data_IF_586487200930
#
_entry.id   IF_586487200930
#
_cell.length_a   1.000
_cell.length_b   1.000
_cell.length_c   1.000
_cell.angle_alpha   90.00
_cell.angle_beta   90.00
_cell.angle_gamma   90.00
#
_symmetry.space_group_name_H-M   'P 1'
#
loop_
_entity.id
_entity.type
_entity.pdbx_description
1 polymer ?
#
# COMPACT_ATOMS: atom_id res chain seq x y z
N UNK A 1 7.62 20.18 33.28
CA UNK A 1 7.32 19.14 31.78
C UNK A 1 8.64 19.63 31.06
N UNK A 2 9.40 18.20 30.64
CA UNK A 2 10.31 18.38 30.03
C UNK A 2 9.70 18.63 28.34
N UNK A 3 10.27 19.23 27.75
CA UNK A 3 9.81 19.67 26.48
C UNK A 3 10.26 18.51 25.59
N UNK A 4 8.75 17.32 25.19
CA UNK A 4 9.39 16.81 24.32
C UNK A 4 9.39 16.88 22.85
N UNK A 5 10.57 16.45 22.66
CA UNK A 5 11.57 16.54 21.02
C UNK A 5 10.45 15.59 20.18
N UNK A 6 10.04 16.56 19.26
CA UNK A 6 8.58 16.00 18.41
C UNK A 6 9.15 15.30 17.15
N UNK A 7 8.68 14.28 16.85
CA UNK A 7 9.07 13.48 15.74
C UNK A 7 7.87 13.20 15.22
N UNK A 8 7.24 13.76 14.47
CA UNK A 8 5.78 13.50 14.07
C UNK A 8 6.09 12.32 12.91
N UNK A 9 5.02 11.38 12.96
CA UNK A 9 4.80 10.25 11.99
C UNK A 9 4.16 11.12 10.64
N UNK A 10 4.61 10.48 9.71
CA UNK A 10 4.05 11.04 8.78
C UNK A 10 3.13 10.06 7.75
N UNK A 11 1.46 10.32 7.18
CA UNK A 11 0.95 9.52 6.85
C UNK A 11 0.82 9.80 5.32
N UNK A 12 0.89 8.52 5.08
CA UNK A 12 -0.03 8.75 3.41
C UNK A 12 -1.49 7.74 3.06
N UNK A 13 -1.78 8.58 2.63
CA UNK A 13 -3.18 8.28 2.48
C UNK A 13 -3.77 7.47 1.34
N UNK A 14 -4.69 6.23 1.32
CA UNK A 14 -4.44 5.34 0.34
C UNK A 14 -6.22 5.08 0.03
N UNK A 15 -6.81 6.16 0.18
CA UNK A 15 -8.64 6.07 -0.34
C UNK A 15 -8.13 6.34 -1.88
N UNK A 16 -7.52 6.55 -2.56
CA UNK A 16 -7.68 7.16 -3.70
C UNK A 16 -7.14 6.17 -4.48
N UNK A 17 -6.56 4.72 -4.11
CA UNK A 17 -5.56 3.63 -4.55
C UNK A 17 -6.21 2.56 -3.92
N UNK A 18 -4.73 2.14 -2.87
CA UNK A 18 -5.12 0.78 -2.73
C UNK A 18 -6.35 0.31 -1.44
N UNK A 19 -6.82 1.62 -0.48
CA UNK A 19 -8.25 1.09 0.21
C UNK A 19 -9.45 0.68 -0.79
N UNK A 20 -9.24 1.24 -1.84
CA UNK A 20 -10.85 1.26 -2.56
C UNK A 20 -10.75 -0.81 -3.74
N UNK A 21 -9.25 -0.08 -4.05
CA UNK A 21 -8.54 -1.61 -4.44
C UNK A 21 -9.34 -2.86 -3.87
N UNK A 22 -8.79 -2.50 -3.00
CA UNK A 22 -8.93 -3.97 -1.42
C UNK A 22 -10.68 -4.13 -1.56
N UNK A 23 -11.28 -3.30 -1.66
CA UNK A 23 -12.81 -3.59 -1.06
C UNK A 23 -13.89 -3.03 -1.87
N UNK A 24 -13.61 -2.82 -3.02
CA UNK A 24 -14.39 -2.44 -3.85
C UNK A 24 -13.91 -2.83 -5.67
N UNK A 25 -12.69 -3.80 -5.46
CA UNK A 25 -11.88 -3.68 -6.90
C UNK A 25 -11.54 -2.99 -7.99
N UNK A 26 -11.34 -1.68 -7.03
CA UNK A 26 -10.61 -0.52 -7.80
C UNK A 26 -11.90 0.25 -8.78
N UNK A 27 -13.01 0.21 -8.15
CA UNK A 27 -14.71 0.86 -8.82
C UNK A 27 -14.67 2.07 -8.77
N UNK A 28 -14.08 2.67 -7.61
CA UNK A 28 -14.32 4.33 -7.29
C UNK A 28 -14.07 5.07 -8.62
N UNK A 29 -14.65 5.66 -8.79
CA UNK A 29 -14.75 6.31 -10.05
C UNK A 29 -14.46 7.77 -10.00
N UNK A 30 -13.91 8.72 -11.04
CA UNK A 30 -13.14 9.90 -11.15
C UNK A 30 -13.82 11.15 -10.74
N UNK A 31 -15.10 10.60 -10.60
CA UNK A 31 -15.78 11.73 -10.81
C UNK A 31 -16.43 11.60 -8.89
N UNK A 32 -16.46 10.18 -8.26
CA UNK A 32 -16.39 10.54 -6.78
C UNK A 32 -15.00 10.62 -5.92
N UNK A 33 -14.12 10.50 -6.70
CA UNK A 33 -12.31 11.27 -6.12
C UNK A 33 -12.40 13.02 -6.23
N UNK A 34 -12.96 13.34 -6.83
CA UNK A 34 -12.29 15.15 -7.48
C UNK A 34 -12.95 16.11 -6.36
N UNK A 35 -14.16 15.78 -5.91
CA UNK A 35 -15.07 16.85 -5.12
C UNK A 35 -14.66 16.82 -3.98
N UNK A 36 -14.04 15.96 -3.47
CA UNK A 36 -13.29 16.17 -1.63
C UNK A 36 -11.76 16.55 -1.64
N UNK A 37 -10.76 16.34 -3.23
CA UNK A 37 -9.51 16.28 -3.05
C UNK A 37 -8.75 18.10 -2.36
N UNK A 38 -9.75 19.01 -2.34
CA UNK A 38 -9.36 20.09 -2.35
C UNK A 38 -9.50 19.80 -0.40
N UNK A 39 -10.19 19.21 -0.01
CA UNK A 39 -10.49 19.07 1.79
C UNK A 39 -9.15 18.20 1.92
N UNK A 40 -8.85 16.90 0.71
CA UNK A 40 -7.56 16.21 1.13
C UNK A 40 -6.17 16.68 0.95
N UNK A 41 -6.04 17.85 0.41
CA UNK A 41 -5.07 18.70 0.25
C UNK A 41 -4.37 19.18 1.11
N UNK A 42 -5.68 19.61 2.25
CA UNK A 42 -5.63 20.66 3.34
C UNK A 42 -5.14 20.10 4.75
N UNK A 43 -5.14 18.20 4.45
CA UNK A 43 -4.76 17.77 5.84
C UNK A 43 -3.61 17.90 6.41
N UNK A 44 -2.63 18.08 5.16
CA UNK A 44 -1.32 17.72 5.41
C UNK A 44 -0.68 16.00 5.57
N UNK A 45 -1.27 15.62 4.62
CA UNK A 45 -0.77 13.87 4.26
C UNK A 45 0.90 14.36 3.98
N UNK A 46 1.82 13.30 3.85
CA UNK A 46 2.85 13.20 3.51
C UNK A 46 2.64 12.99 1.48
N UNK A 47 2.02 11.99 1.65
CA UNK A 47 1.45 11.43 -0.27
C UNK A 47 0.15 11.05 0.28
N UNK A 48 -0.36 10.72 -1.16
CA UNK A 48 -2.37 10.47 -0.99
C UNK A 48 -1.92 9.47 -2.53
N UNK A 49 -1.42 8.07 -2.13
CA UNK A 49 -1.34 7.32 -3.05
C UNK A 49 -2.71 7.13 -4.55
N UNK A 50 -2.97 7.53 -5.44
CA UNK A 50 -3.94 7.78 -6.07
C UNK A 50 -3.86 7.14 -7.62
N UNK A 51 -2.90 5.95 -7.94
CA UNK A 51 -2.81 5.52 -9.16
C UNK A 51 -1.63 4.49 -9.36
N UNK A 52 -2.18 3.59 -10.20
CA UNK A 52 -1.29 2.43 -10.31
C UNK A 52 -1.94 1.10 -11.50
N UNK A 53 -1.32 0.09 -11.56
CA UNK A 53 -1.60 -0.80 -12.57
C UNK A 53 -3.38 -0.77 -12.15
N UNK A 54 -3.46 -1.67 -11.13
CA UNK A 54 -4.91 -2.17 -10.81
C UNK A 54 -5.61 -0.76 -11.73
N UNK A 55 -5.07 0.57 -10.70
CA UNK A 55 -6.38 1.99 -11.39
C UNK A 55 -6.21 1.96 -12.76
N UNK A 56 -4.67 1.85 -13.58
CA UNK A 56 -5.06 1.55 -15.23
C UNK A 56 -6.01 1.11 -15.73
N UNK A 57 -5.76 -0.53 -15.35
CA UNK A 57 -6.63 -1.47 -16.00
C UNK A 57 -8.20 -1.08 -15.64
N UNK A 58 -8.40 -1.42 -14.20
CA UNK A 58 -9.81 -0.98 -14.20
C UNK A 58 -10.41 0.28 -14.70
N UNK A 59 -9.85 1.65 -14.98
CA UNK A 59 -10.32 2.76 -15.96
C UNK A 59 -10.42 2.07 -16.93
N UNK A 60 -9.94 1.41 -17.92
CA UNK A 60 -10.14 1.15 -19.30
C UNK A 60 -11.08 0.04 -19.60
N UNK A 61 -10.73 -0.95 -18.43
CA UNK A 61 -12.05 -2.58 -18.68
C UNK A 61 -13.35 -1.90 -18.19
N UNK A 62 -13.35 -1.47 -16.86
CA UNK A 62 -14.40 -1.18 -15.89
C UNK A 62 -15.19 0.17 -15.91
N UNK A 63 -14.69 1.14 -15.61
CA UNK A 63 -14.67 2.73 -15.79
C UNK A 63 -15.38 3.35 -16.84
N UNK A 64 -14.36 3.16 -17.79
CA UNK A 64 -14.34 3.68 -19.21
C UNK A 64 -13.96 4.95 -18.85
N UNK A 65 -13.01 5.33 -18.41
CA UNK A 65 -12.14 6.33 -18.34
C UNK A 65 -10.60 6.36 -18.72
N UNK A 66 -9.73 7.34 -18.90
CA UNK A 66 -8.80 7.33 -19.16
C UNK A 66 -8.18 7.41 -18.19
N UNK A 67 -6.89 6.89 -17.82
CA UNK A 67 -6.30 6.36 -16.79
C UNK A 67 -5.44 7.99 -16.98
N UNK A 68 -4.69 8.50 -17.56
CA UNK A 68 -4.00 9.50 -17.64
C UNK A 68 -4.68 10.44 -17.27
N UNK A 69 -5.70 10.65 -17.93
CA UNK A 69 -7.10 11.78 -17.45
C UNK A 69 -7.15 12.04 -16.25
N UNK A 70 -7.50 10.89 -15.57
CA UNK A 70 -7.87 10.78 -13.85
C UNK A 70 -6.42 11.40 -13.11
N UNK A 71 -5.31 10.81 -13.54
CA UNK A 71 -4.08 11.12 -12.70
C UNK A 71 -4.05 12.87 -13.04
N UNK A 72 -4.07 13.45 -14.03
CA UNK A 72 -3.85 14.82 -14.16
C UNK A 72 -5.12 15.79 -13.45
N UNK A 73 -6.15 14.86 -13.45
CA UNK A 73 -7.57 16.10 -12.83
C UNK A 73 -7.09 15.83 -11.20
N UNK A 74 -6.22 14.68 -10.58
CA UNK A 74 -6.17 14.74 -9.87
C UNK A 74 -5.02 15.32 -9.43
N UNK A 75 -4.10 15.70 -10.35
CA UNK A 75 -2.49 16.54 -9.90
C UNK A 75 -3.26 17.74 -9.78
N UNK A 76 -4.33 17.84 -10.86
CA UNK A 76 -4.55 19.64 -10.67
C UNK A 76 -5.77 19.88 -9.42
N UNK A 77 -6.25 18.87 -8.72
CA UNK A 77 -7.05 18.83 -7.34
C UNK A 77 -6.01 19.59 -5.99
N UNK A 78 -4.41 18.08 -6.22
CA UNK A 78 -3.58 18.57 -5.24
C UNK A 78 -2.65 19.59 -5.25
N UNK A 79 -2.28 20.51 -4.77
CA UNK A 79 -1.71 21.47 -4.92
C UNK A 79 -0.04 21.14 -3.71
N UNK A 80 -0.35 21.09 -2.61
CA UNK A 80 0.43 21.19 -1.12
C UNK A 80 1.10 19.47 -1.61
N UNK A 81 0.26 18.16 -1.59
CA UNK A 81 0.06 17.17 -1.13
C UNK A 81 0.88 16.11 -2.23
N UNK A 82 1.79 15.42 -1.75
CA UNK A 82 2.65 14.22 -3.55
C UNK A 82 1.41 13.40 -3.52
N UNK A 83 1.91 12.82 -4.67
CA UNK A 83 1.06 12.18 -5.50
C UNK A 83 1.64 10.91 -5.95
N UNK A 84 1.17 9.52 -5.33
CA UNK A 84 2.26 8.25 -5.21
C UNK A 84 1.66 7.34 -5.66
N UNK A 85 2.20 6.45 -6.84
CA UNK A 85 1.92 5.45 -7.25
C UNK A 85 2.47 4.12 -6.98
N UNK A 86 1.88 2.65 -7.55
CA UNK A 86 2.20 1.64 -7.11
C UNK A 86 2.45 1.19 -8.51
N UNK A 87 4.20 0.38 -8.78
CA UNK A 87 4.75 0.31 -9.99
C UNK A 87 5.50 -1.07 -9.83
N UNK A 88 4.94 -1.82 -10.65
CA UNK A 88 5.43 -3.07 -10.81
C UNK A 88 6.91 -3.18 -10.93
N UNK A 89 8.04 -2.65 -10.24
CA UNK A 89 9.43 -3.37 -11.37
C UNK A 89 9.09 -3.17 -13.13
N UNK A 90 10.06 -3.98 -13.41
CA UNK A 90 10.11 -4.37 -14.70
C UNK A 90 8.62 -4.88 -15.65
N UNK A 91 7.86 -5.16 -14.60
CA UNK A 91 6.26 -5.51 -15.12
C UNK A 91 5.76 -4.06 -15.31
N UNK A 92 6.25 -3.02 -15.15
CA UNK A 92 5.13 -1.77 -14.81
C UNK A 92 3.62 -1.62 -14.57
N UNK A 93 2.75 -2.09 -15.31
CA UNK A 93 1.58 -2.23 -15.35
C UNK A 93 1.11 -3.93 -15.30
N UNK A 94 1.85 -4.42 -15.97
CA UNK A 94 1.47 -5.74 -16.76
C UNK A 94 1.72 -7.21 -15.73
N UNK A 95 1.55 -8.07 -16.23
CA UNK A 95 2.20 -9.46 -15.69
C UNK A 95 3.64 -10.19 -16.51
N UNK A 96 4.00 -9.21 -17.41
CA UNK A 96 5.18 -9.67 -18.42
C UNK A 96 6.63 -8.70 -17.91
N UNK A 97 7.84 -9.14 -18.01
CA UNK A 97 8.61 -7.49 -18.39
C UNK A 97 8.23 -6.84 -19.37
N UNK A 98 8.45 -6.07 -19.65
CA UNK A 98 8.74 -4.77 -20.68
C UNK A 98 10.29 -4.08 -20.80
N UNK A 99 10.66 -4.43 -21.65
CA UNK A 99 11.86 -3.26 -22.45
C UNK A 99 12.38 -2.11 -21.39
N UNK A 100 14.23 -1.94 -21.12
CA UNK A 100 14.11 -0.53 -20.35
C UNK A 100 13.51 0.18 -20.86
N UNK A 101 13.42 0.52 -21.94
CA UNK A 101 13.23 1.68 -22.92
C UNK A 101 11.52 1.83 -22.65
N UNK A 102 10.95 0.90 -22.29
CA UNK A 102 9.27 1.24 -22.43
C UNK A 102 9.17 1.66 -20.96
N UNK A 103 9.77 0.63 -19.81
CA UNK A 103 10.18 1.07 -18.34
C UNK A 103 10.42 2.59 -18.12
N UNK A 104 11.19 2.94 -18.57
CA UNK A 104 12.11 4.73 -18.52
C UNK A 104 10.82 5.63 -19.12
N UNK A 105 10.40 5.29 -20.37
CA UNK A 105 9.03 6.13 -21.19
C UNK A 105 7.70 6.07 -20.02
N UNK A 106 7.60 4.71 -19.72
CA UNK A 106 6.49 5.11 -18.45
C UNK A 106 6.76 5.92 -17.04
N UNK A 107 8.16 6.08 -17.12
CA UNK A 107 8.46 6.74 -15.66
C UNK A 107 8.40 8.22 -15.79
N UNK A 108 8.82 8.06 -17.23
CA UNK A 108 8.92 9.58 -17.62
C UNK A 108 7.66 10.25 -17.67
N UNK A 109 7.05 9.63 -17.90
CA UNK A 109 5.37 9.87 -18.45
C UNK A 109 4.66 9.96 -17.30
N UNK A 110 4.88 9.39 -16.34
CA UNK A 110 3.79 9.24 -15.37
C UNK A 110 4.22 10.53 -14.04
N UNK A 111 6.00 10.85 -14.26
CA UNK A 111 5.91 12.37 -13.28
C UNK A 111 5.47 13.04 -13.91
N UNK A 112 5.81 13.15 -15.33
CA UNK A 112 5.29 14.16 -16.17
C UNK A 112 3.73 14.62 -16.07
N UNK A 113 2.84 14.10 -16.02
CA UNK A 113 1.92 13.88 -15.68
C UNK A 113 1.23 13.96 -13.89
N UNK A 114 2.16 13.81 -13.29
CA UNK A 114 1.62 14.68 -11.13
C UNK A 114 2.29 13.36 -11.16
N UNK A 115 2.79 12.14 -10.79
CA UNK A 115 3.24 11.57 -10.10
C UNK A 115 5.00 11.78 -9.42
N UNK A 116 4.49 12.56 -8.18
CA UNK A 116 6.32 12.60 -7.17
C UNK A 116 6.98 11.18 -7.03
N UNK A 117 5.82 10.45 -6.25
CA UNK A 117 6.58 9.26 -5.32
C UNK A 117 6.15 8.28 -6.70
N UNK A 118 7.09 7.20 -6.71
CA UNK A 118 7.00 6.07 -7.41
C UNK A 118 7.44 4.86 -6.20
N UNK A 119 6.36 4.08 -5.68
CA UNK A 119 6.61 2.66 -4.67
C UNK A 119 6.95 1.82 -6.24
N UNK A 120 7.81 1.14 -6.57
CA UNK A 120 8.49 0.12 -6.72
C UNK A 120 8.70 -1.06 -5.80
N UNK A 121 8.15 -2.28 -6.71
CA UNK A 121 8.39 -3.46 -6.06
C UNK A 121 8.11 -4.72 -6.97
N UNK A 122 8.76 -5.66 -6.86
CA UNK A 122 8.97 -6.96 -6.88
C UNK A 122 8.37 -8.13 -5.93
N UNK A 123 7.48 -8.86 -6.25
CA UNK A 123 6.55 -9.60 -5.63
C UNK A 123 7.51 -10.59 -4.67
N UNK A 124 8.38 -10.79 -5.43
CA UNK A 124 10.02 -12.17 -4.75
C UNK A 124 10.94 -11.25 -4.15
N UNK A 125 10.94 -9.90 -4.04
CA UNK A 125 12.20 -8.99 -4.11
C UNK A 125 13.57 -9.51 -4.73
N UNK A 126 13.14 -9.74 -5.88
CA UNK A 126 14.16 -9.54 -7.15
C UNK A 126 14.40 -8.06 -7.36
N UNK A 127 15.69 -7.57 -6.60
CA UNK A 127 15.74 -6.08 -6.90
C UNK A 127 16.63 -6.09 -8.48
N UNK A 128 16.86 -6.78 -9.00
CA UNK A 128 17.40 -6.78 -10.43
C UNK A 128 16.07 -6.30 -11.48
N UNK A 129 15.06 -6.82 -11.01
CA UNK A 129 13.85 -6.29 -11.61
C UNK A 129 13.23 -4.39 -11.17
N UNK A 130 13.89 -4.14 -10.56
CA UNK A 130 13.62 -2.71 -9.93
C UNK A 130 14.63 -1.35 -10.82
N UNK A 131 15.62 -1.89 -10.87
CA UNK A 131 17.11 -1.09 -11.00
C UNK A 131 16.99 0.18 -11.59
N UNK A 132 16.35 -0.90 -13.87
CA UNK A 132 16.01 0.32 -14.87
C UNK A 132 14.54 1.16 -13.85
N UNK A 133 13.08 0.92 -13.27
CA UNK A 133 12.48 1.97 -12.74
C UNK A 133 13.51 2.63 -11.60
N UNK A 134 14.15 2.77 -10.91
CA UNK A 134 14.83 3.64 -9.62
C UNK A 134 15.90 4.77 -10.87
N UNK A 135 16.55 4.04 -11.54
CA UNK A 135 17.30 4.99 -12.81
C UNK A 135 16.56 5.95 -13.26
N UNK A 136 15.45 5.60 -13.49
CA UNK A 136 14.78 6.16 -14.51
C UNK A 136 13.81 7.10 -13.59
N UNK A 137 12.83 7.18 -12.65
CA UNK A 137 12.62 8.15 -11.48
C UNK A 137 13.51 9.08 -10.74
N UNK A 138 14.81 8.76 -10.78
CA UNK A 138 15.63 9.65 -10.18
C UNK A 138 16.12 10.84 -11.75
N UNK A 139 16.35 10.00 -12.52
CA UNK A 139 16.53 10.72 -13.90
C UNK A 139 15.63 12.24 -14.13
N UNK A 140 14.47 11.54 -13.69
CA UNK A 140 13.02 12.26 -14.01
C UNK A 140 12.75 13.08 -13.41
N UNK A 141 13.66 13.19 -11.56
CA UNK A 141 13.57 14.23 -10.52
C UNK A 141 11.85 13.80 -9.33
N UNK A 142 11.92 12.29 -9.51
CA UNK A 142 10.55 11.75 -8.84
C UNK A 142 11.34 11.31 -7.58
N UNK A 143 10.79 11.04 -6.90
CA UNK A 143 11.04 10.22 -5.45
C UNK A 143 10.98 8.69 -5.36
N UNK A 144 11.83 8.21 -5.59
CA UNK A 144 12.41 6.46 -5.71
C UNK A 144 12.01 5.41 -4.67
N UNK A 145 10.77 5.01 -4.12
CA UNK A 145 10.76 4.19 -3.46
C UNK A 145 10.99 2.66 -3.29
N UNK A 146 11.69 1.98 -2.80
CA UNK A 146 11.18 0.29 -3.15
C UNK A 146 10.69 -0.07 -2.22
N UNK A 147 9.67 -1.12 -1.74
CA UNK A 147 8.59 -1.74 -1.31
C UNK A 147 9.25 -2.92 -1.12
N UNK A 148 9.51 -3.53 0.15
CA UNK A 148 9.83 -5.34 0.56
C UNK A 148 8.62 -5.26 0.41
N UNK A 149 7.92 -6.76 -0.36
CA UNK A 149 7.24 -7.37 -0.01
C UNK A 149 7.23 -8.40 1.18
N UNK A 150 6.72 -7.71 2.25
CA UNK A 150 6.77 -8.74 3.60
C UNK A 150 6.26 -9.62 3.62
N UNK A 151 6.88 -11.01 3.94
CA UNK A 151 6.58 -12.39 4.18
C UNK A 151 7.05 -13.18 5.02
N UNK A 152 6.33 -14.29 5.59
CA UNK A 152 6.94 -14.99 6.83
C UNK A 152 7.52 -16.28 6.21
N UNK A 153 8.67 -16.91 6.79
CA UNK A 153 9.11 -18.20 6.00
C UNK A 153 10.90 -17.95 6.64
N UNK A 154 11.29 -19.47 6.68
CA UNK A 154 12.47 -19.57 6.95
C UNK A 154 13.61 -19.10 6.46
N UNK A 155 13.44 -18.42 4.59
CA UNK A 155 14.29 -17.52 4.26
C UNK A 155 14.20 -16.01 4.71
N UNK A 156 13.23 -15.76 5.48
CA UNK A 156 12.79 -14.37 5.21
C UNK A 156 13.33 -13.72 6.89
N UNK A 157 14.89 -14.20 7.41
CA UNK A 157 15.37 -13.70 8.38
C UNK A 157 15.54 -12.10 8.75
N UNK A 158 16.22 -12.10 9.80
CA UNK A 158 16.35 -10.40 10.49
C UNK A 158 17.29 -10.00 9.84
N UNK A 159 18.67 -10.55 9.24
CA UNK A 159 19.63 -10.86 8.40
C UNK A 159 19.31 -10.53 6.99
N UNK A 160 18.25 -11.19 6.39
CA UNK A 160 17.98 -11.13 5.24
C UNK A 160 17.48 -9.59 4.67
N UNK A 161 16.40 -9.16 5.67
CA UNK A 161 15.50 -7.77 5.86
C UNK A 161 16.79 -6.29 5.82
N UNK A 162 17.64 -6.93 6.86
CA UNK A 162 18.90 -6.22 6.71
C UNK A 162 19.61 -5.97 5.29
N UNK A 163 20.17 -7.19 5.02
CA UNK A 163 21.38 -7.31 3.66
C UNK A 163 20.11 -6.46 2.87
N UNK A 164 18.92 -7.19 2.66
CA UNK A 164 17.73 -6.63 1.44
C UNK A 164 18.21 -4.82 1.18
N UNK A 165 17.91 -4.48 2.66
CA UNK A 165 17.92 -2.80 2.83
C UNK A 165 19.03 -2.28 2.40
N UNK A 166 19.95 -2.52 2.97
CA UNK A 166 21.38 -2.02 2.56
C UNK A 166 21.43 -1.93 0.91
N UNK A 167 20.85 -3.07 -0.20
CA UNK A 167 21.17 -3.47 -1.09
C UNK A 167 20.33 -2.28 -1.95
N UNK A 168 19.07 -1.85 -1.79
CA UNK A 168 18.52 -0.87 -1.77
C UNK A 168 18.80 0.55 -1.37
N UNK A 169 19.33 0.96 -0.31
CA UNK A 169 19.88 2.03 -0.42
C UNK A 169 20.86 2.11 -1.14
N UNK A 170 21.93 1.31 -1.48
CA UNK A 170 23.13 1.14 -2.70
C UNK A 170 22.55 1.62 -4.35
N UNK A 171 21.19 0.83 -4.58
CA UNK A 171 20.60 1.47 -5.72
C UNK A 171 20.13 2.98 -5.94
N UNK A 172 20.79 3.26 -4.83
CA UNK A 172 19.97 5.04 -4.54
C UNK A 172 18.39 5.04 -4.34
N UNK A 173 17.84 4.16 -4.10
CA UNK A 173 16.33 4.74 -3.52
C UNK A 173 16.17 5.69 -2.41
N UNK A 174 15.28 6.85 -2.17
CA UNK A 174 15.69 7.51 -1.35
C UNK A 174 14.31 7.09 -0.47
N UNK A 175 13.72 6.08 -0.35
CA UNK A 175 13.39 5.67 0.91
C UNK A 175 12.71 4.11 0.64
N UNK A 176 12.42 2.91 1.62
CA UNK A 176 12.03 2.00 1.57
C UNK A 176 10.70 1.88 2.45
N UNK A 177 9.46 1.11 1.93
CA UNK A 177 8.64 0.90 2.24
C UNK A 177 8.43 -1.11 2.37
N UNK A 178 7.93 -0.91 3.78
CA UNK A 178 7.52 -2.51 4.63
C UNK A 178 6.30 -2.98 4.04
N UNK A 179 6.17 -3.49 2.86
CA UNK A 179 4.99 -3.66 2.41
C UNK A 179 4.00 -5.08 2.56
N UNK A 180 3.39 -4.74 3.49
CA UNK A 180 2.71 -6.12 4.32
C UNK A 180 0.95 -6.37 3.53
N UNK A 181 1.17 -6.85 2.48
CA UNK A 181 -0.26 -6.76 2.09
C UNK A 181 -1.44 -7.81 2.18
N UNK A 182 -0.07 -8.36 2.74
CA UNK A 182 -1.55 -9.99 4.11
C UNK A 182 -2.11 -9.81 4.89
N UNK A 183 -1.40 -8.93 5.84
CA UNK A 183 -1.36 -8.17 7.36
C UNK A 183 -1.13 -9.37 8.08
N UNK A 184 0.14 -9.51 7.47
CA UNK A 184 1.48 -10.63 8.08
C UNK A 184 1.98 -10.26 9.56
N UNK A 185 2.34 -8.91 9.41
CA UNK A 185 3.19 -8.18 10.42
C UNK A 185 3.12 -7.89 11.80
N UNK A 186 2.97 -8.77 12.64
CA UNK A 186 2.29 -8.74 14.33
C UNK A 186 3.17 -7.63 15.12
N UNK A 187 3.00 -7.22 15.90
CA UNK A 187 3.31 -5.95 16.88
C UNK A 187 4.63 -6.19 17.08
N UNK A 188 4.92 -7.62 18.19
CA UNK A 188 6.49 -7.82 17.90
C UNK A 188 7.18 -7.65 17.30
N UNK A 189 6.82 -7.92 15.87
CA UNK A 189 8.06 -8.87 14.77
C UNK A 189 8.01 -7.31 14.22
N UNK A 190 7.34 -6.12 13.95
CA UNK A 190 6.95 -5.04 13.72
C UNK A 190 8.12 -3.87 14.03
N UNK A 191 8.69 -4.10 15.88
CA UNK A 191 9.08 -3.79 16.52
C UNK A 191 10.63 -4.24 15.92
N UNK A 192 10.96 -5.15 16.04
CA UNK A 192 12.13 -6.53 15.68
C UNK A 192 12.71 -6.03 14.66
N UNK A 193 11.30 -5.96 13.44
CA UNK A 193 11.60 -5.57 12.01
C UNK A 193 12.49 -4.16 11.52
N UNK A 194 11.45 -3.25 12.35
CA UNK A 194 11.77 -1.78 12.00
C UNK A 194 13.18 -1.49 12.81
N UNK A 195 13.73 -1.91 13.67
CA UNK A 195 14.62 -1.93 14.65
C UNK A 195 16.03 -2.29 14.19
N UNK A 196 16.08 -3.49 13.76
CA UNK A 196 17.12 -3.70 12.65
C UNK A 196 17.11 -3.18 11.59
N UNK A 197 15.95 -2.59 10.53
CA UNK A 197 15.90 -1.91 9.53
C UNK A 197 16.85 -0.44 9.74
N UNK A 198 16.03 0.21 11.01
CA UNK A 198 17.11 1.48 11.09
C UNK A 198 18.78 0.98 11.45
N UNK A 199 18.63 0.38 11.90
CA UNK A 199 20.17 0.07 12.17
C UNK A 199 21.03 -0.18 10.97
N UNK A 200 20.45 -0.30 9.74
CA UNK A 200 20.95 -1.22 8.70
C UNK A 200 21.07 0.04 7.52
N UNK A 201 20.41 1.18 7.47
CA UNK A 201 20.10 2.05 6.63
C UNK A 201 19.74 3.30 6.74
N UNK A 202 20.11 4.64 6.59
CA UNK A 202 19.49 5.87 6.84
C UNK A 202 18.56 6.17 5.85
N UNK A 203 18.06 5.41 5.30
CA UNK A 203 17.15 6.15 4.33
C UNK A 203 16.20 6.01 4.99
N UNK A 204 14.32 6.91 4.95
CA UNK A 204 13.36 6.96 5.49
C UNK A 204 12.62 5.28 5.49
N UNK A 205 12.44 4.80 6.69
CA UNK A 205 11.64 3.62 6.55
C UNK A 205 9.98 4.34 6.32
N UNK A 206 9.02 3.00 5.30
CA UNK A 206 7.87 3.36 5.43
C UNK A 206 6.57 2.31 5.94
N UNK A 207 5.96 1.78 6.28
CA UNK A 207 5.12 0.94 6.60
C UNK A 207 3.57 0.44 6.10
N UNK A 208 3.60 -0.23 5.27
CA UNK A 208 2.54 -0.53 4.51
C UNK A 208 2.08 -1.87 5.42
N UNK A 209 0.97 -2.00 6.11
CA UNK A 209 -0.10 -3.22 6.37
C UNK A 209 -1.62 -2.99 5.89
N UNK A 210 -1.92 -4.27 5.71
CA UNK A 210 -3.61 -4.26 5.73
C UNK A 210 -4.35 -4.94 6.66
N UNK A 211 -5.28 -4.79 7.22
CA UNK A 211 -5.84 -4.85 8.41
C UNK A 211 -6.47 -6.04 8.66
N UNK A 212 -6.33 -7.16 7.77
CA UNK A 212 -7.24 -8.43 7.46
C UNK A 212 -6.82 -9.41 8.93
N UNK A 213 -5.98 -9.44 9.29
CA UNK A 213 -5.67 -9.95 10.93
C UNK A 213 -6.08 -9.77 11.68
N UNK A 214 -6.61 -7.90 11.67
CA UNK A 214 -7.01 -7.47 13.20
C UNK A 214 -6.50 -6.47 13.56
N UNK A 215 -4.60 -6.70 13.36
CA UNK A 215 -3.75 -6.41 14.54
C UNK A 215 -3.02 -4.73 13.72
N UNK A 216 -3.21 -5.06 12.51
CA UNK A 216 -2.46 -3.67 12.18
C UNK A 216 -2.71 -2.58 12.67
N UNK A 217 -3.44 -1.88 13.68
CA UNK A 217 -3.46 -0.86 14.03
C UNK A 217 -2.11 -0.71 15.13
N UNK A 218 -2.39 -1.78 15.43
CA UNK A 218 -1.40 -2.20 16.70
C UNK A 218 0.03 -2.61 16.42
N UNK A 219 0.50 -2.83 15.11
CA UNK A 219 1.10 -2.89 14.66
C UNK A 219 1.93 -1.88 14.19
N UNK A 220 1.49 -0.91 13.44
CA UNK A 220 1.53 0.76 13.62
C UNK A 220 2.32 1.35 14.51
N UNK A 221 1.20 1.48 15.89
CA UNK A 221 1.94 1.83 17.03
C UNK A 221 3.19 1.58 17.67
N UNK A 222 3.42 -0.29 17.29
CA UNK A 222 4.59 -1.04 17.58
C UNK A 222 5.58 0.12 16.54
N UNK A 223 5.60 -0.06 15.14
CA UNK A 223 6.48 -0.18 14.49
C UNK A 223 6.62 1.95 14.65
N UNK A 224 6.32 2.53 14.84
CA UNK A 224 5.93 4.01 15.27
C UNK A 224 6.93 3.97 16.10
N UNK A 225 7.06 3.67 17.35
CA UNK A 225 7.44 3.41 18.57
C UNK A 225 8.93 2.49 18.64
N UNK A 226 9.09 2.00 17.33
CA UNK A 226 10.55 1.71 17.23
C UNK A 226 11.16 2.09 16.09
N UNK A 227 10.53 3.37 15.60
CA UNK A 227 11.42 4.51 14.66
C UNK A 227 10.72 4.90 13.43
N UNK A 228 9.99 3.67 12.93
CA UNK A 228 9.08 4.06 11.30
C UNK A 228 8.79 5.32 11.13
N UNK A 229 9.26 5.98 10.26
CA UNK A 229 9.06 7.41 9.80
C UNK A 229 7.90 8.02 9.25
N UNK A 230 6.82 6.52 8.30
CA UNK A 230 5.78 7.20 7.84
C UNK A 230 4.93 5.47 7.77
N UNK A 231 3.38 6.10 7.91
CA UNK A 231 2.35 4.51 7.68
C UNK A 231 1.34 5.09 7.06
N UNK A 232 0.96 4.08 6.00
CA UNK A 232 0.02 3.69 5.38
C UNK A 232 -1.38 3.74 6.04
N UNK A 233 -2.28 4.43 5.91
CA UNK A 233 -3.70 4.65 6.25
C UNK A 233 -4.84 5.05 5.50
N UNK A 234 -6.00 4.41 5.87
CA UNK A 234 -7.08 5.01 4.79
C UNK A 234 -7.86 5.48 6.01
N UNK A 235 -9.01 6.48 5.02
CA UNK A 235 -9.91 7.11 5.77
C UNK A 235 -11.26 6.27 5.95
N UNK A 236 -11.66 6.05 7.24
CA UNK A 236 -12.35 5.55 8.15
C UNK A 236 -13.78 4.60 7.08
N UNK A 237 -14.41 5.14 6.15
CA UNK A 237 -15.40 4.34 5.26
C UNK A 237 -14.76 3.51 4.12
N UNK A 238 -13.34 3.55 4.01
CA UNK A 238 -12.66 2.99 3.25
C UNK A 238 -11.58 2.10 3.35
N UNK A 239 -11.43 2.11 5.25
CA UNK A 239 -10.20 1.33 5.92
C UNK A 239 -11.01 0.49 6.37
N UNK A 240 -9.99 -0.46 6.93
CA UNK A 240 -10.04 -1.77 7.82
C UNK A 240 -10.76 -3.07 6.55
N UNK A 241 -10.81 -4.37 7.80
CA UNK A 241 -10.78 -5.51 6.86
C UNK A 241 -9.72 -6.32 5.79
N UNK A 242 -10.05 -5.90 4.63
CA UNK A 242 -8.83 -6.00 3.53
C UNK A 242 -8.14 -4.71 3.17
N UNK A 243 -8.56 -3.51 3.40
CA UNK A 243 -7.90 -2.28 3.67
C UNK A 243 -6.87 -2.07 4.68
N UNK A 244 -6.24 -0.91 4.72
CA UNK A 244 -4.99 -0.45 5.82
C UNK A 244 -5.96 0.29 7.06
N UNK A 245 -5.47 -0.03 8.19
CA UNK A 245 -5.76 0.93 9.83
C UNK A 245 -6.68 2.79 8.81
N UNK A 246 -7.44 2.83 9.88
CA UNK A 246 -7.94 4.11 9.67
C UNK A 246 -7.40 5.00 10.02
N UNK A 247 -7.28 6.55 8.91
CA UNK A 247 -6.70 7.62 9.11
C UNK A 247 -7.03 8.25 10.60
N UNK A 248 -7.91 8.40 10.64
CA UNK A 248 -8.54 9.25 12.03
C UNK A 248 -7.95 8.80 13.39
N UNK A 249 -8.03 7.49 13.09
CA UNK A 249 -7.84 6.47 14.64
C UNK A 249 -6.64 6.37 14.85
N UNK A 250 -6.03 6.54 13.64
CA UNK A 250 -4.05 6.29 13.38
C UNK A 250 -3.43 8.00 14.51
N UNK A 251 -4.49 8.87 13.42
CA UNK A 251 -4.21 10.21 14.18
C UNK A 251 -4.44 10.62 15.70
N UNK A 252 -5.11 10.33 15.84
CA UNK A 252 -6.07 10.43 17.58
C UNK A 252 -4.98 9.26 18.31
N UNK A 253 -4.50 8.01 17.79
CA UNK A 253 -3.67 7.01 18.52
C UNK A 253 -2.00 7.51 18.91
N UNK A 254 -2.08 8.76 18.04
CA UNK A 254 -0.64 9.51 18.33
C UNK A 254 -0.65 10.77 18.54
N UNK A 255 -1.87 11.36 19.16
CA UNK A 255 -2.33 13.00 19.56
C UNK A 255 -1.56 13.01 20.57
N UNK A 256 -1.17 14.20 21.10
CA UNK A 256 -0.46 14.44 22.39
C UNK A 256 0.73 13.57 22.58
N UNK A 257 1.24 12.62 21.75
CA UNK A 257 2.80 11.84 21.87
C UNK A 257 3.79 12.98 21.19
N UNK A 258 5.00 12.12 21.03
CA UNK A 258 6.46 12.52 20.33
C UNK A 258 6.00 12.24 18.96
N UNK A 259 4.99 11.31 18.28
CA UNK A 259 4.34 11.41 17.01
C UNK A 259 3.32 11.80 16.48
N UNK A 260 2.56 13.00 17.06
CA UNK A 260 1.42 13.40 16.63
C UNK A 260 1.72 13.90 15.59
N UNK A 261 0.87 13.46 14.67
CA UNK A 261 0.38 13.77 13.46
C UNK A 261 0.16 15.22 13.09
N UNK A 262 -0.42 16.05 13.89
CA UNK A 262 -0.91 17.29 13.81
C UNK A 262 -2.19 17.71 13.13
N UNK A 263 -2.79 16.24 12.88
CA UNK A 263 -4.17 16.44 11.96
C UNK A 263 -5.29 17.09 12.70
N UNK A 264 -5.86 18.21 11.85
CA UNK A 264 -6.98 18.52 11.96
C UNK A 264 -8.15 17.43 12.24
N UNK A 265 -8.67 16.58 13.57
CA UNK A 265 -9.56 15.64 13.48
C UNK A 265 -11.40 16.07 12.52
N UNK A 266 -11.32 17.35 12.60
CA UNK A 266 -12.74 18.11 12.35
C UNK A 266 -12.51 17.32 11.11
N UNK A 267 -11.81 18.20 10.10
CA UNK A 267 -11.36 17.86 8.63
C UNK A 267 -11.51 16.67 8.05
N UNK A 268 -10.58 15.45 8.94
CA UNK A 268 -10.77 14.47 8.71
C UNK A 268 -12.18 13.51 8.59
N UNK A 269 -12.68 14.31 9.84
CA UNK A 269 -14.74 13.85 10.16
C UNK A 269 -15.26 13.91 8.63
N UNK A 270 -15.15 15.26 8.49
CA UNK A 270 -15.50 15.87 7.03
C UNK A 270 -15.41 15.07 5.52
N UNK A 271 -14.09 14.70 5.79
CA UNK A 271 -13.75 13.84 4.67
C UNK A 271 -14.34 12.55 4.67
N UNK A 272 -14.32 11.97 5.98
CA UNK A 272 -14.77 10.46 6.40
C UNK A 272 -16.56 10.88 5.76
N UNK A 273 -17.24 11.82 6.11
CA UNK A 273 -18.56 11.58 6.09
C UNK A 273 -18.80 11.86 4.59
N UNK A 274 -18.34 12.72 3.43
CA UNK A 274 -18.18 12.38 2.12
C UNK A 274 -17.85 10.97 1.74
N UNK A 275 -16.84 10.38 2.18
CA UNK A 275 -16.88 9.03 1.33
C UNK A 275 -18.04 8.04 2.02
N UNK A 276 -19.00 8.37 3.12
CA UNK A 276 -20.12 7.47 4.11
C UNK A 276 -20.72 6.68 2.64
N UNK A 277 -21.32 8.30 2.07
CA UNK A 277 -22.75 7.49 0.95
C UNK A 277 -22.34 6.71 0.11
N UNK A 278 -20.55 7.07 -0.47
CA UNK A 278 -20.02 6.32 -1.32
C UNK A 278 -19.94 4.78 -1.21
N UNK A 279 -19.83 4.60 0.04
CA UNK A 279 -19.46 3.41 0.80
C UNK A 279 -20.89 2.62 0.85
N UNK A 280 -21.73 3.32 0.99
CA UNK A 280 -23.50 2.93 0.93
C UNK A 280 -23.46 2.47 -0.30
N UNK A 281 -23.41 3.24 -1.15
CA UNK A 281 -23.98 2.94 -2.64
C UNK A 281 -22.96 1.53 -2.76
N UNK A 282 -22.02 1.70 -2.76
CA UNK A 282 -21.26 -0.26 -2.95
C UNK A 282 -21.45 -1.42 -1.72
N UNK A 283 -21.72 -0.86 -0.82
CA UNK A 283 -22.79 -2.10 -0.12
C UNK A 283 -23.93 -2.77 -0.70
N UNK A 284 -24.80 -1.42 -1.33
CA UNK A 284 -25.94 -1.84 -1.54
C UNK A 284 -26.29 -2.57 -3.13
N UNK A 285 -24.98 -2.04 -3.75
CA UNK A 285 -24.68 -2.68 -4.92
C UNK A 285 -24.13 -3.99 -5.28
N UNK A 286 -23.46 -4.48 -3.77
CA UNK A 286 -23.36 -5.54 -3.81
C UNK A 286 -21.89 -5.78 -3.88
N UNK A 287 -21.12 -4.71 -5.02
CA UNK A 287 -19.65 -4.37 -5.26
C UNK A 287 -18.43 -4.67 -4.10
N UNK A 288 -19.31 -4.00 -2.83
CA UNK A 288 -18.26 -4.00 -1.11
C UNK A 288 -18.81 -5.37 -0.29
N UNK A 289 -18.58 -6.32 -0.42
CA UNK A 289 -18.73 -7.19 0.41
C UNK A 289 -18.64 -7.90 1.42
N UNK A 290 -19.63 -8.15 2.07
CA UNK A 290 -19.13 -8.11 4.07
C UNK A 290 -18.00 -9.17 3.99
N UNK A 291 -18.04 -9.82 3.37
CA UNK A 291 -17.04 -10.88 3.56
C UNK A 291 -15.23 -10.04 3.62
N UNK A 292 -15.17 -8.91 2.93
CA UNK A 292 -13.83 -7.99 3.12
C UNK A 292 -13.79 -7.04 3.89
N UNK A 293 -14.68 -6.71 4.58
CA UNK A 293 -15.18 -5.94 6.18
C UNK A 293 -14.48 -6.63 7.30
N UNK A 294 -15.16 -8.12 7.37
CA UNK A 294 -14.27 -8.31 8.64
C UNK A 294 -13.12 -8.55 8.79
N UNK A 295 -12.32 -9.40 9.97
CA UNK A 295 -10.60 -9.41 10.30
C UNK A 295 -10.94 -10.89 10.66
N UNK A 296 -10.16 -12.06 10.25
CA UNK A 296 -9.62 -13.31 10.53
C UNK A 296 -7.74 -13.55 10.68
N UNK A 297 -8.17 -14.08 11.88
CA UNK A 297 -6.66 -14.35 12.27
C UNK A 297 -6.06 -15.33 11.78
N UNK A 298 -7.03 -16.14 11.15
CA UNK A 298 -6.04 -17.26 10.69
C UNK A 298 -5.57 -16.80 8.80
N UNK A 299 -5.68 -15.75 8.65
CA UNK A 299 -4.89 -14.91 7.47
C UNK A 299 -3.44 -15.05 7.87
N UNK A 300 -2.87 -14.91 8.97
CA UNK A 300 -1.72 -15.18 9.65
C UNK A 300 -1.46 -16.69 9.06
N UNK A 301 -2.40 -17.58 8.86
CA UNK A 301 -1.45 -19.00 8.30
C UNK A 301 -1.97 -19.03 7.30
N UNK A 302 -3.17 -18.89 6.31
CA UNK A 302 -3.10 -18.56 4.91
C UNK A 302 -2.23 -17.33 4.04
N UNK A 303 -1.87 -16.89 4.86
CA UNK A 303 -0.60 -15.69 3.91
C UNK A 303 -1.50 -15.36 2.63
N UNK A 304 -2.54 -14.77 2.55
CA UNK A 304 -3.34 -14.21 1.21
C UNK A 304 -3.62 -13.70 1.23
N UNK A 305 -3.11 -12.19 0.25
CA UNK A 305 -2.88 -10.83 0.69
C UNK A 305 -4.36 -10.39 0.37
N UNK A 306 -5.22 -9.68 0.84
CA UNK A 306 -6.27 -8.66 0.95
C UNK A 306 -7.43 -8.72 -1.04
N UNK A 307 -6.35 -7.82 -1.39
CA UNK A 307 -6.90 -7.80 -2.90
C UNK A 307 -6.92 -9.01 -3.49
N UNK A 308 -6.15 -9.79 -3.12
CA UNK A 308 -6.00 -11.29 -3.68
C UNK A 308 -7.50 -12.39 -3.59
N UNK A 309 -7.32 -12.04 -1.99
CA UNK A 309 -8.94 -13.38 -1.46
C UNK A 309 -10.23 -12.53 -2.34
N UNK A 310 -10.21 -11.32 -2.10
CA UNK A 310 -11.74 -11.13 -3.25
C UNK A 310 -11.85 -11.18 -4.59
N UNK A 311 -10.82 -11.36 -5.07
CA UNK A 311 -10.22 -12.11 -5.74
C UNK A 311 -10.59 -13.73 -6.53
N UNK A 312 -10.24 -14.50 -5.42
CA UNK A 312 -10.32 -15.42 -5.46
C UNK A 312 -12.18 -16.14 -5.19
N UNK A 313 -12.64 -15.32 -4.05
CA UNK A 313 -13.82 -15.33 -3.52
C UNK A 313 -14.43 -15.14 -5.14
N UNK A 314 -14.38 -14.25 -6.20
CA UNK A 314 -15.09 -14.19 -7.34
C UNK A 314 -14.76 -15.05 -8.46
N UNK A 315 -13.55 -15.44 -8.38
CA UNK A 315 -13.56 -16.52 -9.24
C UNK A 315 -14.01 -17.85 -8.84
N UNK A 316 -14.52 -18.32 -7.92
CA UNK A 316 -14.73 -19.37 -7.03
C UNK A 316 -16.39 -19.43 -7.33
N UNK A 317 -16.39 -18.44 -6.74
CA UNK A 317 -17.96 -18.07 -7.41
C UNK A 317 -18.49 -18.37 -8.89
N UNK A 318 -17.66 -18.18 -10.03
CA UNK A 318 -18.09 -17.85 -11.45
C UNK A 318 -17.92 -19.21 -11.91
N UNK A 319 -16.79 -20.19 -10.98
CA UNK A 319 -16.36 -21.53 -11.18
C UNK A 319 -17.86 -22.19 -10.07
N UNK A 320 -18.57 -21.77 -10.03
CA UNK A 320 -19.15 -23.21 -9.03
C UNK A 320 -18.74 -23.74 -8.04
N UNK A 321 -17.37 -23.25 -7.62
CA UNK A 321 -16.88 -23.88 -6.21
C UNK A 321 -16.66 -23.40 -4.95
N UNK A 322 -17.62 -22.62 -4.88
CA UNK A 322 -17.42 -21.55 -3.62
C UNK A 322 -17.45 -22.00 -2.29
N UNK A 323 -17.53 -23.63 -2.03
CA UNK A 323 -17.72 -24.74 -0.90
C UNK A 323 -16.19 -25.13 -1.08
N UNK A 324 -14.97 -25.08 -2.07
CA UNK A 324 -14.13 -25.20 -2.19
C UNK A 324 -12.90 -23.52 -1.63
N UNK A 325 -13.59 -22.81 -1.09
CA UNK A 325 -12.84 -21.72 -0.70
C UNK A 325 -11.66 -21.85 0.52
N UNK A 326 -12.46 -22.80 1.70
CA UNK A 326 -10.88 -23.04 2.88
C UNK A 326 -9.82 -23.82 2.61
N UNK A 327 -10.57 -25.07 1.42
CA UNK A 327 -9.72 -26.06 1.21
C UNK A 327 -8.31 -25.18 0.08
N UNK A 328 -8.40 -24.46 -0.92
CA UNK A 328 -7.38 -23.60 -1.42
C UNK A 328 -6.91 -22.62 -0.52
N UNK A 329 -7.35 -22.00 0.44
CA UNK A 329 -6.68 -20.81 1.02
C UNK A 329 -5.64 -21.92 2.10
N UNK A 330 -5.83 -23.42 2.28
CA UNK A 330 -5.02 -24.39 3.25
C UNK A 330 -4.05 -24.79 2.25
N UNK A 331 -3.80 -24.79 1.11
CA UNK A 331 -2.81 -25.00 -0.18
C UNK A 331 -1.86 -24.18 -0.21
N UNK A 332 -2.75 -22.75 -0.33
CA UNK A 332 -1.59 -21.60 -0.94
C UNK A 332 -0.24 -21.60 0.49
N UNK A 333 -0.22 -21.92 1.75
CA UNK A 333 0.94 -22.08 1.87
C UNK A 333 1.60 -23.34 1.68
N UNK A 334 1.45 -24.14 1.50
CA UNK A 334 2.03 -25.50 0.80
C UNK A 334 2.69 -24.82 -0.53
N UNK A 335 1.57 -24.55 -1.13
CA UNK A 335 2.27 -24.39 -2.70
C UNK A 335 3.63 -23.57 -2.66
N UNK A 336 3.63 -22.09 -1.30
CA UNK A 336 4.47 -21.01 -1.77
C UNK A 336 5.75 -21.78 -1.21
N UNK A 337 5.36 -22.55 0.33
CA UNK A 337 6.79 -22.81 0.91
C UNK A 337 7.67 -24.21 -0.23
N UNK A 338 7.21 -24.87 -1.49
CA UNK A 338 7.53 -25.21 -2.14
C UNK A 338 8.54 -25.07 -3.83
N UNK A 339 8.24 -23.58 -3.92
CA UNK A 339 8.40 -22.08 -4.58
C UNK A 339 9.60 -21.98 -3.97
N UNK A 340 9.62 -21.50 -2.81
CA UNK A 340 10.31 -21.05 -1.79
C UNK A 340 11.58 -21.81 -2.48
N UNK A 341 11.62 -22.98 -1.93
CA UNK A 341 11.89 -24.18 -1.57
C UNK A 341 13.43 -24.34 -3.43
N UNK A 342 12.31 -24.29 -3.84
CA UNK A 342 12.65 -24.50 -5.67
C UNK A 342 13.36 -23.16 -6.56
N UNK A 343 13.03 -22.07 -5.99
CA UNK A 343 13.83 -20.80 -6.09
C UNK A 343 15.28 -20.71 -5.56
N UNK A 344 15.39 -21.28 -4.38
CA UNK A 344 16.76 -21.69 -3.67
C UNK A 344 17.63 -22.66 -4.53
N UNK A 345 17.45 -23.46 -5.21
CA UNK A 345 17.83 -24.60 -6.14
C UNK A 345 18.27 -23.95 -7.11
N UNK A 346 18.32 -22.83 -7.76
CA UNK A 346 18.31 -22.50 -9.30
C UNK A 346 19.32 -21.49 -8.99
#
# INVERSE_FOLDING_TARGET
MAEIKKKPVKIVETVLRDAHQSLIATRMTTEEMLPIVDKMDQVGYHAVECWGGATFDACLRFLKEDPWERLRKLRDGFKNTKLQMLFRGQNILGYKPYPDDVVEYFVQKSIANGIDVIRIFDCLNDLRNLQTAVDATKKEGGHAQIALSYTIGDAYTLDYWKKTAKNIEEMGADSICIKDMAGLLVPNEATRLVTALKQATDIPIELHTHYTSGVGGMTYLKAVEAGVDIIDTAISPFAMGTSQPATEVMAETFRGTEFDTGFDQKLLGEIADYFRPIREKYLANGLMSPKVLGVNIKTLMYQVPGGMLSNLVSQLEQQGASDKFYEVLEEVPKVRNCLLYTSRCV
#
